data_IF_947744270350
#
_entry.id   IF_947744270350
#
_cell.length_a   1.000
_cell.length_b   1.000
_cell.length_c   1.000
_cell.angle_alpha   90.00
_cell.angle_beta   90.00
_cell.angle_gamma   90.00
#
_symmetry.space_group_name_H-M   'P 1'
#
loop_
_entity.id
_entity.type
_entity.pdbx_description
1 polymer ?
#
# COMPACT_ATOMS: atom_id res chain seq x y z
N UNK A 1 47.75 -13.86 -24.58
CA UNK A 1 47.12 -14.37 -23.24
C UNK A 1 45.87 -13.06 -22.95
N UNK A 2 44.63 -13.37 -23.53
CA UNK A 2 43.60 -12.69 -23.04
C UNK A 2 42.75 -12.90 -21.33
N UNK A 3 42.91 -11.83 -20.87
CA UNK A 3 42.34 -11.79 -19.75
C UNK A 3 41.08 -11.64 -19.31
N UNK A 4 40.52 -12.91 -18.98
CA UNK A 4 38.84 -13.00 -18.20
C UNK A 4 38.57 -12.00 -17.06
N UNK A 5 38.10 -10.71 -16.93
CA UNK A 5 37.29 -10.45 -15.99
C UNK A 5 36.12 -10.70 -16.02
N UNK A 6 36.29 -11.34 -14.55
CA UNK A 6 34.37 -11.62 -14.00
C UNK A 6 33.79 -10.88 -13.76
N UNK A 7 32.78 -10.86 -14.33
CA UNK A 7 31.46 -10.13 -14.17
C UNK A 7 30.81 -10.42 -12.53
N UNK A 8 30.82 -9.68 -11.94
CA UNK A 8 30.17 -9.99 -10.73
C UNK A 8 28.85 -9.77 -11.10
N UNK A 9 27.90 -10.37 -11.05
CA UNK A 9 26.57 -10.07 -11.17
C UNK A 9 26.01 -9.92 -10.00
N UNK A 10 25.60 -8.26 -9.39
CA UNK A 10 24.68 -8.67 -8.41
C UNK A 10 23.65 -8.82 -8.58
N UNK A 11 22.66 -9.72 -7.41
CA UNK A 11 21.34 -9.84 -7.59
C UNK A 11 20.61 -8.56 -7.78
N UNK A 12 20.20 -8.46 -8.48
CA UNK A 12 18.68 -7.34 -8.17
C UNK A 12 17.69 -7.87 -7.22
N UNK A 13 17.36 -7.41 -6.36
CA UNK A 13 16.71 -7.88 -5.41
C UNK A 13 14.72 -7.64 -6.63
N UNK A 14 14.29 -8.55 -6.82
CA UNK A 14 13.11 -8.30 -7.56
C UNK A 14 11.54 -7.68 -6.66
N UNK A 15 11.76 -6.55 -6.67
CA UNK A 15 10.35 -6.44 -5.94
C UNK A 15 9.10 -6.50 -6.70
N UNK A 16 9.24 -7.73 -7.36
CA UNK A 16 8.52 -7.72 -8.70
C UNK A 16 6.85 -7.92 -7.75
N UNK A 17 6.33 -8.84 -6.90
CA UNK A 17 5.76 -9.14 -6.48
C UNK A 17 5.12 -8.54 -4.89
N UNK A 18 5.29 -7.33 -4.61
CA UNK A 18 5.09 -6.82 -3.57
C UNK A 18 3.65 -5.83 -3.91
N UNK A 19 2.40 -5.44 -3.04
CA UNK A 19 1.81 -4.37 -3.84
C UNK A 19 1.68 -3.38 -3.97
N UNK A 20 1.25 -2.33 -4.59
CA UNK A 20 1.82 -1.32 -5.14
C UNK A 20 0.44 -0.74 -5.15
N UNK A 21 0.24 0.86 -4.16
CA UNK A 21 -1.06 1.48 -3.78
C UNK A 21 -0.48 2.89 -4.85
N UNK A 22 -1.25 2.55 -6.25
CA UNK A 22 -1.44 3.32 -7.04
C UNK A 22 -1.81 5.03 -6.99
N UNK A 23 -2.97 4.91 -6.21
CA UNK A 23 -3.92 6.25 -6.10
C UNK A 23 -4.19 6.12 -4.69
N UNK A 24 -4.64 7.53 -4.04
CA UNK A 24 -5.33 7.47 -2.77
C UNK A 24 -5.72 8.78 -2.73
N UNK A 25 -7.02 8.72 -2.64
CA UNK A 25 -8.53 9.80 -2.59
C UNK A 25 -8.70 10.28 -0.88
N UNK A 26 -8.87 10.94 -0.29
CA UNK A 26 -9.07 11.11 1.08
C UNK A 26 -10.25 12.61 1.14
N UNK A 27 -11.56 12.37 1.69
CA UNK A 27 -12.49 13.49 1.76
C UNK A 27 -12.97 13.53 3.27
N UNK A 28 -13.01 14.75 3.75
CA UNK A 28 -13.80 14.67 5.27
C UNK A 28 -14.74 13.81 5.10
N UNK A 29 -15.43 12.95 6.26
CA UNK A 29 -16.96 12.59 6.29
C UNK A 29 -17.58 12.99 7.22
N UNK A 30 -18.69 12.55 8.12
CA UNK A 30 -19.26 12.50 9.08
C UNK A 30 -18.44 12.55 10.40
N UNK A 31 -18.00 11.23 10.49
CA UNK A 31 -17.37 10.96 11.80
C UNK A 31 -15.84 11.13 11.74
N UNK A 32 -15.39 11.43 10.52
CA UNK A 32 -14.12 10.60 10.44
C UNK A 32 -13.20 10.97 9.14
N UNK A 33 -12.18 10.69 8.65
CA UNK A 33 -11.85 11.00 6.91
C UNK A 33 -12.27 9.49 6.30
N UNK A 34 -12.88 9.68 4.90
CA UNK A 34 -12.47 8.54 4.34
C UNK A 34 -11.29 8.50 2.97
N UNK A 35 -10.67 7.02 3.11
CA UNK A 35 -10.21 6.96 1.99
C UNK A 35 -10.20 5.98 0.99
N UNK A 36 -9.68 6.13 -0.23
CA UNK A 36 -10.26 5.11 -1.58
C UNK A 36 -9.20 4.97 -1.91
N UNK A 37 -8.65 4.19 -1.84
CA UNK A 37 -7.18 3.42 -2.25
C UNK A 37 -7.25 2.37 -3.06
N UNK A 38 -6.42 3.03 -4.50
CA UNK A 38 -6.28 1.84 -5.64
C UNK A 38 -5.09 1.15 -5.34
N UNK A 39 -5.09 -0.04 -5.43
CA UNK A 39 -3.91 -1.08 -5.28
C UNK A 39 -4.08 -1.98 -6.39
N UNK A 40 -2.11 -2.33 -6.75
CA UNK A 40 -2.44 -3.41 -7.67
C UNK A 40 -1.05 -4.38 -7.19
N UNK A 41 -1.59 -5.36 -7.41
CA UNK A 41 -1.07 -6.76 -7.31
C UNK A 41 -0.98 -7.51 -8.01
N UNK A 42 -0.02 -8.90 -8.27
CA UNK A 42 0.09 -9.99 -8.77
C UNK A 42 -0.49 -11.19 -8.20
N UNK A 43 -1.76 -10.82 -7.76
CA UNK A 43 -2.97 -12.13 -7.11
C UNK A 43 -2.64 -13.12 -7.95
N UNK A 44 -2.56 -14.09 -7.46
CA UNK A 44 -2.50 -15.51 -8.24
C UNK A 44 -3.35 -16.50 -7.28
N UNK A 45 -4.19 -16.33 -6.36
CA UNK A 45 -5.35 -16.59 -5.75
C UNK A 45 -5.34 -16.73 -3.96
N UNK A 46 -5.47 -17.61 -3.33
CA UNK A 46 -5.69 -17.52 -1.81
C UNK A 46 -4.61 -17.54 -1.30
N UNK A 47 -3.12 -18.20 -1.59
CA UNK A 47 -2.16 -17.99 -1.04
C UNK A 47 -1.14 -17.03 -1.30
N UNK A 48 -1.45 -16.27 -2.38
CA UNK A 48 -0.67 -15.15 -2.54
C UNK A 48 -1.85 -13.59 -3.07
N UNK A 49 -2.25 -12.97 -2.25
CA UNK A 49 -3.39 -12.12 -2.71
C UNK A 49 -2.85 -10.65 -1.59
N UNK A 50 -3.25 -9.44 -2.15
CA UNK A 50 -3.25 -8.27 -1.17
C UNK A 50 -4.64 -8.76 -0.27
N UNK A 51 -4.01 -8.96 1.57
CA UNK A 51 -5.17 -8.92 2.06
C UNK A 51 -5.66 -7.92 2.91
N UNK A 52 -5.05 -6.55 2.85
CA UNK A 52 -5.25 -4.83 3.14
C UNK A 52 -4.26 -4.31 2.93
N UNK A 53 -4.97 -3.10 3.79
CA UNK A 53 -3.52 -1.54 3.24
C UNK A 53 -4.40 -0.82 4.32
N UNK A 54 -3.39 -0.42 5.46
CA UNK A 54 -3.70 0.68 6.42
C UNK A 54 -2.81 2.11 6.33
N UNK A 55 -3.54 3.02 7.02
CA UNK A 55 -3.15 4.02 7.43
C UNK A 55 -2.70 4.84 8.92
N UNK A 56 -1.46 5.56 9.07
CA UNK A 56 -0.59 5.88 10.00
C UNK A 56 -0.31 7.07 9.69
N UNK A 57 0.12 7.48 10.98
CA UNK A 57 0.54 9.18 11.50
C UNK A 57 1.93 8.83 10.79
N UNK A 58 2.79 9.83 10.51
CA UNK A 58 4.51 10.00 10.30
C UNK A 58 4.93 8.98 11.21
N UNK A 59 4.53 9.11 12.86
CA UNK A 59 5.11 8.98 13.91
C UNK A 59 5.12 7.14 14.05
N UNK A 60 4.44 6.79 12.74
CA UNK A 60 4.24 5.21 12.77
C UNK A 60 2.78 4.68 13.57
N UNK A 61 1.85 5.89 14.56
CA UNK A 61 1.12 5.52 14.94
C UNK A 61 -0.39 4.95 13.71
N UNK A 62 -0.75 3.94 14.12
CA UNK A 62 -1.79 3.23 12.77
C UNK A 62 -3.21 4.26 13.28
N UNK A 63 -4.35 4.98 12.67
CA UNK A 63 -4.88 5.24 12.49
C UNK A 63 -6.37 4.19 12.01
N UNK A 64 -6.37 3.48 11.14
CA UNK A 64 -7.23 2.02 10.48
C UNK A 64 -6.16 1.43 9.59
N UNK A 65 -7.24 0.54 9.41
CA UNK A 65 -6.91 -0.82 8.98
C UNK A 65 -8.23 -1.05 7.65
N UNK A 66 -7.97 -1.57 6.54
CA UNK A 66 -8.64 -1.94 5.38
C UNK A 66 -8.27 -2.89 5.44
N UNK A 67 -9.07 -4.48 5.90
CA UNK A 67 -8.93 -5.90 5.82
C UNK A 67 -9.64 -6.53 4.22
N UNK A 68 -8.99 -7.21 3.19
CA UNK A 68 -9.65 -7.95 2.03
C UNK A 68 -9.73 -9.01 2.55
N UNK A 69 -10.57 -9.77 2.33
CA UNK A 69 -11.02 -11.05 2.36
C UNK A 69 -11.01 -11.93 1.73
N UNK A 70 -10.20 -11.92 0.13
CA UNK A 70 -10.92 -12.68 -0.98
C UNK A 70 -9.57 -12.31 -2.30
N UNK A 71 -9.31 -12.78 -2.66
CA UNK A 71 -8.20 -12.39 -3.67
C UNK A 71 -8.84 -11.42 -5.03
N UNK A 72 -8.46 -10.75 -5.39
CA UNK A 72 -8.43 -9.78 -6.82
C UNK A 72 -8.04 -10.13 -8.79
N UNK A 73 -7.46 -11.57 -8.35
CA UNK A 73 -7.29 -11.68 -9.62
C UNK A 73 -7.92 -11.41 -10.87
N UNK A 74 -8.85 -11.26 -11.57
CA UNK A 74 -9.44 -10.65 -12.43
C UNK A 74 -9.58 -9.03 -12.27
N UNK A 75 -9.53 -8.50 -11.16
CA UNK A 75 -10.00 -7.11 -11.10
C UNK A 75 -8.39 -5.92 -10.46
N UNK A 76 -8.11 -6.00 -11.78
CA UNK A 76 -6.67 -5.79 -10.88
C UNK A 76 -6.09 -4.30 -12.20
N UNK A 77 -6.29 -2.76 -12.06
CA UNK A 77 -5.90 -2.44 -10.34
C UNK A 77 -7.46 -2.90 -9.73
N UNK A 78 -8.05 -2.46 -8.38
CA UNK A 78 -9.05 -2.21 -7.67
C UNK A 78 -8.67 -1.15 -6.95
N UNK A 79 -9.65 -0.76 -6.32
CA UNK A 79 -10.46 0.39 -5.34
C UNK A 79 -11.04 -0.06 -4.27
N UNK A 80 -10.28 0.08 -2.73
CA UNK A 80 -11.15 -0.50 -1.48
C UNK A 80 -11.40 1.23 -0.81
N UNK A 81 -12.13 1.06 0.19
CA UNK A 81 -12.43 2.36 0.63
C UNK A 81 -12.30 1.98 2.26
N UNK A 82 -11.85 2.75 3.20
CA UNK A 82 -11.70 2.93 4.57
C UNK A 82 -12.66 4.15 5.17
N UNK A 83 -13.48 3.92 5.53
CA UNK A 83 -14.27 5.19 6.65
C UNK A 83 -13.79 5.31 7.76
N UNK A 84 -14.51 6.25 8.83
CA UNK A 84 -14.31 6.71 9.45
C UNK A 84 -13.16 6.74 10.68
N UNK A 85 -11.86 7.44 10.18
CA UNK A 85 -10.67 7.47 9.86
C UNK A 85 -10.35 9.04 10.67
N UNK A 86 -10.01 8.67 11.85
CA UNK A 86 -10.00 10.07 13.06
C UNK A 86 -8.42 10.24 12.94
N UNK A 87 -8.48 11.41 12.15
CA UNK A 87 -6.96 11.78 12.10
C UNK A 87 -7.22 13.82 12.69
N UNK A 88 -5.84 13.33 14.01
CA UNK A 88 -5.30 14.50 14.86
C UNK A 88 -5.45 15.97 14.35
N UNK A 89 -6.19 17.00 14.62
CA UNK A 89 -5.90 18.30 13.88
C UNK A 89 -4.72 18.84 14.11
N UNK A 90 -4.11 19.58 12.73
CA UNK A 90 -2.81 19.87 12.14
C UNK A 90 -2.00 18.60 11.74
N UNK A 91 -2.22 17.50 11.73
CA UNK A 91 -2.06 16.36 10.69
C UNK A 91 -1.94 17.03 9.68
N UNK A 92 -0.83 16.98 8.69
CA UNK A 92 -0.66 17.48 6.99
C UNK A 92 -0.93 16.60 6.24
N UNK A 93 -0.32 15.53 6.50
CA UNK A 93 0.18 13.93 5.91
C UNK A 93 -0.01 12.69 6.60
N UNK A 94 -0.46 11.72 5.91
CA UNK A 94 -0.37 10.45 6.36
C UNK A 94 0.19 9.31 5.67
N UNK A 95 0.79 8.55 6.12
CA UNK A 95 1.66 7.25 5.10
C UNK A 95 0.33 6.01 5.20
N UNK A 96 -0.13 5.81 4.20
CA UNK A 96 -0.36 4.58 3.39
C UNK A 96 0.49 3.22 2.71
N UNK A 97 0.34 2.00 3.57
CA UNK A 97 1.30 0.72 2.79
C UNK A 97 -0.23 -0.59 2.80
N UNK A 98 0.28 -0.94 1.90
CA UNK A 98 -0.58 -2.55 1.19
C UNK A 98 0.21 -3.73 1.71
N UNK A 99 -0.34 -4.54 2.29
CA UNK A 99 -0.39 -5.70 2.64
C UNK A 99 -0.04 -6.68 1.45
N UNK A 100 0.30 -7.85 1.04
CA UNK A 100 -0.19 -8.95 0.96
C UNK A 100 -0.07 -10.11 1.81
N UNK A 101 -0.46 -11.73 1.83
CA UNK A 101 -0.42 -12.26 2.51
C UNK A 101 0.65 -13.53 2.50
N UNK A 102 1.90 -13.00 1.61
CA UNK A 102 2.77 -13.78 1.26
C UNK A 102 4.05 -13.01 2.09
N UNK A 103 4.43 -12.06 1.40
CA UNK A 103 5.51 -11.11 1.08
C UNK A 103 5.39 -9.95 2.82
N UNK A 104 4.05 -9.67 3.02
CA UNK A 104 3.73 -8.44 3.76
C UNK A 104 3.73 -7.04 3.63
N UNK A 105 4.45 -6.54 3.68
CA UNK A 105 3.74 -4.61 3.86
C UNK A 105 4.84 -4.23 2.46
N UNK A 106 3.81 -3.52 1.50
CA UNK A 106 4.74 -2.45 0.87
C UNK A 106 5.53 -1.61 0.84
N UNK A 107 5.96 -0.98 0.23
CA UNK A 107 6.63 0.46 0.23
C UNK A 107 5.89 1.71 0.68
N UNK A 108 6.41 2.69 1.65
CA UNK A 108 5.59 3.64 1.63
C UNK A 108 4.90 4.54 0.90
N UNK A 109 3.44 4.52 0.74
CA UNK A 109 2.60 5.65 0.15
C UNK A 109 2.75 7.07 0.99
N UNK A 110 3.38 8.42 0.82
CA UNK A 110 2.85 9.08 2.03
C UNK A 110 1.78 10.26 0.75
N UNK A 111 0.69 10.73 1.79
CA UNK A 111 -0.34 11.43 1.29
C UNK A 111 -0.63 12.38 2.17
N UNK A 112 -0.67 13.40 1.23
CA UNK A 112 -1.56 15.16 1.59
C UNK A 112 -2.12 15.01 2.01
N UNK A 113 -3.31 15.44 3.09
CA UNK A 113 -4.61 15.77 3.11
C UNK A 113 -4.99 16.85 2.51
N UNK A 114 -5.65 17.00 1.53
CA UNK A 114 -6.39 18.36 1.17
C UNK A 114 -7.06 18.83 1.98
N UNK A 115 -6.63 19.97 2.01
CA UNK A 115 -6.85 21.65 2.83
C UNK A 115 -6.11 21.71 3.74
N UNK A 116 -5.06 20.90 4.26
CA UNK A 116 -4.22 20.87 5.33
C UNK A 116 -3.23 21.98 4.96
#
# INVERSE_FOLDING_TARGET
MRWLVPVLMFPAVAFADVPQILAVEAREGRFGWRFDVTVEHADTGWEHYVDGWTVHLPDGTMLGARDLLHPHVAEQPFTRSLFDVVIPEGTTEVILRANDNLHGQSAEFVYRLPGS
#
